data_IF_152776097649
#
_entry.id   IF_152776097649
#
_cell.length_a   1.000
_cell.length_b   1.000
_cell.length_c   1.000
_cell.angle_alpha   90.00
_cell.angle_beta   90.00
_cell.angle_gamma   90.00
#
_symmetry.space_group_name_H-M   'P 1'
#
loop_
_entity.id
_entity.type
_entity.pdbx_description
1 polymer ?
#
# COMPACT_ATOMS: atom_id res chain seq x y z
N UNK A 1 -10.83 -7.76 -19.21
CA UNK A 1 -10.22 -8.59 -19.66
C UNK A 1 -8.54 -8.31 -19.43
N UNK A 2 -8.17 -7.80 -20.63
CA UNK A 2 -6.39 -7.17 -20.98
C UNK A 2 -5.39 -6.56 -19.52
N UNK A 3 -6.15 -5.85 -18.60
CA UNK A 3 -5.64 -5.93 -17.16
C UNK A 3 -5.29 -6.69 -16.42
N UNK A 4 -6.23 -7.69 -16.16
CA UNK A 4 -6.17 -9.43 -15.57
C UNK A 4 -5.07 -9.79 -16.34
N UNK A 5 -4.77 -9.99 -17.24
CA UNK A 5 -3.75 -11.13 -17.93
C UNK A 5 -2.32 -10.28 -17.64
N UNK A 6 -2.43 -8.62 -18.04
CA UNK A 6 -1.09 -7.69 -17.93
C UNK A 6 -1.07 -8.32 -16.18
N UNK A 7 -1.53 -8.36 -15.57
CA UNK A 7 -1.35 -8.40 -14.05
C UNK A 7 -0.80 -9.53 -14.03
N UNK A 8 -1.58 -10.65 -14.17
CA UNK A 8 -0.52 -11.84 -13.96
C UNK A 8 0.64 -12.45 -14.51
N UNK A 9 0.52 -11.67 -15.89
CA UNK A 9 1.71 -12.21 -17.00
C UNK A 9 2.68 -10.94 -16.56
N UNK A 10 2.65 -10.03 -15.43
CA UNK A 10 4.10 -9.19 -14.98
C UNK A 10 4.09 -9.93 -13.67
N UNK A 11 3.36 -10.30 -12.85
CA UNK A 11 3.96 -11.02 -11.49
C UNK A 11 4.43 -12.36 -11.63
N UNK A 12 3.65 -13.38 -12.58
CA UNK A 12 4.84 -14.59 -13.10
C UNK A 12 5.59 -14.38 -13.59
N UNK A 13 6.02 -12.78 -14.09
CA UNK A 13 7.74 -12.68 -14.75
C UNK A 13 8.69 -12.97 -13.96
N UNK A 14 8.14 -11.82 -12.58
CA UNK A 14 8.78 -11.42 -11.35
C UNK A 14 9.44 -11.93 -10.57
N UNK A 15 8.14 -12.93 -9.90
CA UNK A 15 8.18 -13.59 -9.19
C UNK A 15 8.35 -15.06 -9.21
N UNK A 16 9.48 -15.37 -8.47
CA UNK A 16 9.44 -17.08 -9.04
C UNK A 16 8.66 -18.23 -8.36
N UNK A 17 7.91 -19.28 -9.02
CA UNK A 17 6.90 -20.21 -8.31
C UNK A 17 6.31 -20.07 -7.04
N UNK A 18 7.24 -20.20 -6.07
CA UNK A 18 6.90 -20.28 -4.82
C UNK A 18 6.41 -18.97 -4.57
N UNK A 19 6.88 -17.97 -4.34
CA UNK A 19 6.69 -16.61 -3.95
C UNK A 19 5.22 -16.31 -4.43
N UNK A 20 4.96 -16.69 -5.83
CA UNK A 20 4.05 -16.33 -6.92
C UNK A 20 2.72 -17.47 -5.91
N UNK A 21 3.23 -18.62 -5.86
CA UNK A 21 2.05 -19.12 -5.21
C UNK A 21 1.66 -18.96 -3.79
N UNK A 22 2.82 -18.45 -2.81
CA UNK A 22 2.34 -17.70 -1.75
C UNK A 22 1.70 -16.75 -1.90
N UNK A 23 1.61 -15.63 -2.98
CA UNK A 23 0.96 -14.77 -2.91
C UNK A 23 -0.35 -14.90 -3.55
N UNK A 24 -1.04 -15.79 -4.23
CA UNK A 24 -1.97 -16.50 -4.26
C UNK A 24 -2.57 -17.16 -2.79
N UNK A 25 -2.23 -17.84 -2.63
CA UNK A 25 -2.52 -18.29 -0.42
C UNK A 25 -3.58 -17.12 0.43
N UNK A 26 -4.43 -17.65 0.99
CA UNK A 26 -4.92 -16.58 1.92
C UNK A 26 -3.78 -16.35 2.79
N UNK A 27 -3.13 -16.61 3.12
CA UNK A 27 -1.77 -16.33 4.31
C UNK A 27 -1.13 -15.21 3.56
N UNK A 28 -1.30 -14.94 2.52
CA UNK A 28 0.00 -14.08 1.11
C UNK A 28 1.49 -14.33 1.14
N UNK A 29 2.14 -13.42 0.13
CA UNK A 29 3.57 -13.72 0.33
C UNK A 29 4.01 -12.62 1.86
N UNK A 30 4.56 -12.89 2.71
CA UNK A 30 5.11 -12.00 3.37
C UNK A 30 6.22 -11.18 2.77
N UNK A 31 6.57 -10.37 3.10
CA UNK A 31 6.99 -9.15 1.95
C UNK A 31 8.26 -8.52 3.16
N UNK A 32 7.41 -8.63 4.81
CA UNK A 32 8.19 -8.30 5.66
C UNK A 32 7.90 -8.34 7.15
N UNK A 33 9.28 -8.55 8.28
CA UNK A 33 8.72 -8.77 9.59
C UNK A 33 9.19 -7.91 10.10
N UNK A 34 8.83 -7.03 10.85
CA UNK A 34 9.71 -5.89 11.60
C UNK A 34 8.76 -5.62 12.93
N UNK A 35 10.28 -5.30 14.08
CA UNK A 35 9.72 -4.26 15.08
C UNK A 35 9.42 -2.65 15.48
N UNK A 36 8.39 -2.68 15.31
CA UNK A 36 8.45 -1.29 15.86
C UNK A 36 9.04 -0.57 17.66
N UNK A 37 8.37 0.25 18.22
CA UNK A 37 8.32 0.97 19.39
C UNK A 37 8.09 -0.11 20.59
N UNK A 38 8.07 -0.28 21.62
CA UNK A 38 7.95 -1.08 22.49
C UNK A 38 7.52 -2.84 21.96
N UNK A 39 8.80 -2.82 21.13
CA UNK A 39 8.78 -4.49 20.66
C UNK A 39 7.64 -5.03 19.85
N UNK A 40 6.68 -4.08 19.81
CA UNK A 40 4.95 -4.25 18.68
C UNK A 40 5.64 -4.88 17.42
N UNK A 41 5.05 -6.51 17.40
CA UNK A 41 5.56 -7.04 15.69
C UNK A 41 4.20 -6.42 14.41
N UNK A 42 4.93 -5.81 13.70
CA UNK A 42 3.90 -5.68 12.39
C UNK A 42 5.05 -6.75 11.51
N UNK A 43 3.74 -6.97 10.54
CA UNK A 43 3.63 -7.97 9.28
C UNK A 43 2.96 -7.17 8.13
N UNK A 44 4.00 -6.95 6.76
CA UNK A 44 3.73 -6.96 5.32
C UNK A 44 3.39 -7.90 4.66
N UNK A 45 2.15 -7.92 3.94
CA UNK A 45 1.83 -9.31 3.21
C UNK A 45 1.62 -8.55 2.11
N UNK A 46 1.63 -9.57 0.93
CA UNK A 46 1.40 -9.42 -0.52
C UNK A 46 0.69 -10.51 -0.96
N UNK A 47 -1.23 -9.86 -1.10
CA UNK A 47 -2.18 -10.95 -1.22
C UNK A 47 -2.67 -10.56 -2.69
N UNK A 48 -3.02 -11.89 -3.08
CA UNK A 48 -4.04 -11.54 -4.38
C UNK A 48 -5.20 -11.52 -3.76
N UNK A 49 -5.29 -10.87 -4.45
CA UNK A 49 -7.45 -10.51 -4.06
C UNK A 49 -8.60 -10.97 -4.98
N UNK A 50 -8.51 -12.21 -4.63
CA UNK A 50 -9.09 -13.78 -5.94
C UNK A 50 -10.88 -12.95 -5.55
N UNK A 51 -11.36 -12.45 -4.62
CA UNK A 51 -12.66 -12.80 -3.64
C UNK A 51 -13.01 -11.09 -3.82
N UNK A 52 -12.62 -10.25 -4.11
CA UNK A 52 -13.20 -9.04 -3.88
C UNK A 52 -13.58 -8.68 -5.26
N UNK A 53 -14.04 -8.41 -6.07
CA UNK A 53 -14.92 -7.99 -7.37
C UNK A 53 -14.82 -6.77 -6.93
N UNK A 54 -13.80 -5.82 -7.88
CA UNK A 54 -14.06 -4.34 -8.53
C UNK A 54 -12.76 -3.14 -7.71
N UNK A 55 -12.46 -3.73 -6.64
CA UNK A 55 -10.97 -2.37 -6.79
C UNK A 55 -9.49 -2.34 -6.80
N UNK A 56 -9.39 -4.00 -7.14
CA UNK A 56 -8.25 -4.32 -7.63
C UNK A 56 -8.01 -6.42 -7.84
N UNK A 57 -6.94 -6.50 -8.37
CA UNK A 57 -6.06 -7.91 -8.72
C UNK A 57 -5.02 -7.84 -7.46
N UNK A 58 -4.63 -7.20 -6.29
CA UNK A 58 -3.70 -7.74 -4.95
C UNK A 58 -3.98 -6.56 -4.43
N UNK A 59 -3.55 -6.37 -2.82
CA UNK A 59 -3.10 -5.94 -1.84
C UNK A 59 -2.25 -5.99 -1.34
N UNK A 60 -1.31 -4.97 -0.89
CA UNK A 60 -0.20 -5.09 0.51
C UNK A 60 -1.28 -4.56 1.79
N UNK A 61 -0.92 -5.75 2.78
CA UNK A 61 -1.68 -5.36 4.13
C UNK A 61 -0.79 -5.50 4.98
N UNK A 62 -0.85 -4.43 6.13
CA UNK A 62 -0.15 -4.13 7.23
C UNK A 62 -0.76 -4.97 8.25
N UNK A 63 -0.22 -5.50 9.12
CA UNK A 63 -1.20 -6.51 10.41
C UNK A 63 -0.36 -6.08 11.35
N UNK A 64 -0.54 -6.03 13.08
CA UNK A 64 -0.09 -6.04 13.86
C UNK A 64 0.81 -7.58 14.15
N UNK A 65 1.11 -8.22 15.16
CA UNK A 65 1.45 -9.23 15.58
C UNK A 65 0.14 -10.15 16.00
N UNK A 66 -1.26 -9.20 16.84
CA UNK A 66 -2.01 -10.37 16.70
C UNK A 66 -3.28 -10.95 15.45
N UNK A 67 -2.29 -10.06 14.30
CA UNK A 67 -3.40 -10.62 13.14
C UNK A 67 -4.16 -9.68 12.62
N UNK A 68 -4.34 -8.31 13.46
CA UNK A 68 -5.23 -7.81 13.36
C UNK A 68 -4.76 -6.56 11.78
N UNK A 69 -5.78 -5.99 11.26
CA UNK A 69 -5.23 -5.40 9.86
C UNK A 69 -4.99 -3.69 10.33
N UNK A 70 -3.91 -3.64 9.80
CA UNK A 70 -3.86 -1.72 10.31
C UNK A 70 -4.14 -0.62 8.96
N UNK A 71 -3.84 -1.63 7.89
CA UNK A 71 -3.70 -1.22 6.45
C UNK A 71 -4.03 -1.70 5.54
N UNK A 72 -4.75 -1.85 4.12
CA UNK A 72 -4.23 -2.31 3.21
C UNK A 72 -4.99 -1.22 2.01
N UNK A 73 -3.80 -1.89 0.95
CA UNK A 73 -3.51 -0.72 -0.41
C UNK A 73 -4.28 -1.70 -1.03
N UNK A 74 -5.05 -1.55 -2.29
CA UNK A 74 -5.91 -2.48 -3.33
C UNK A 74 -5.42 -2.08 -4.34
N UNK A 75 -4.88 -2.57 -5.69
CA UNK A 75 -4.30 -2.12 -7.13
C UNK A 75 -4.46 -3.00 -7.98
N UNK A 76 -4.05 -2.74 -8.92
CA UNK A 76 -3.96 -4.00 -10.27
C UNK A 76 -2.84 -3.29 -11.27
N UNK A 77 -1.63 -3.80 -11.79
CA UNK A 77 -0.98 -3.41 -13.06
C UNK A 77 -1.17 -3.74 -13.91
N UNK A 78 -1.16 -2.96 -14.75
CA UNK A 78 -1.84 -2.49 -16.25
C UNK A 78 -0.61 -1.92 -17.27
N UNK A 79 -0.84 -1.87 -18.83
CA UNK A 79 -0.67 -0.73 -19.38
C UNK A 79 -1.18 0.33 -19.77
N UNK A 80 -1.09 1.81 -19.31
CA UNK A 80 -2.04 2.56 -19.90
C UNK A 80 -0.78 3.69 -20.20
N UNK A 81 -1.57 3.76 -21.56
CA UNK A 81 -0.94 4.58 -22.64
C UNK A 81 0.62 4.07 -22.87
N UNK A 82 1.01 2.55 -22.96
CA UNK A 82 1.71 2.51 -23.33
C UNK A 82 3.17 2.31 -21.94
N UNK A 83 2.72 2.55 -20.94
CA UNK A 83 3.26 3.10 -19.95
C UNK A 83 3.08 1.42 -18.68
N UNK A 84 3.97 1.00 -18.16
CA UNK A 84 3.70 0.06 -17.10
C UNK A 84 3.02 0.78 -15.61
N UNK A 85 2.11 0.19 -15.54
CA UNK A 85 1.13 1.48 -14.59
C UNK A 85 0.47 0.90 -13.56
N UNK A 86 0.49 1.43 -12.17
CA UNK A 86 0.13 0.31 -11.12
C UNK A 86 -1.51 1.65 -10.87
N UNK A 87 -3.19 0.87 -10.99
CA UNK A 87 -3.77 1.64 -10.85
C UNK A 87 -4.03 0.90 -8.82
N UNK A 88 -4.10 2.01 -8.31
CA UNK A 88 -4.76 1.61 -6.88
C UNK A 88 -6.53 2.04 -6.56
N UNK A 89 -6.94 1.11 -6.45
CA UNK A 89 -8.20 1.40 -6.15
C UNK A 89 -9.13 1.02 -5.11
N UNK A 90 -8.34 0.92 -3.83
CA UNK A 90 -8.66 1.06 -2.71
C UNK A 90 -7.78 1.23 -1.68
N UNK A 91 -7.79 2.15 -0.65
CA UNK A 91 -7.20 2.32 0.55
C UNK A 91 -7.68 2.48 1.66
N UNK A 92 -7.94 1.20 2.39
CA UNK A 92 -8.74 0.81 3.53
C UNK A 92 -8.02 0.90 5.34
N UNK A 93 -8.38 0.59 6.36
CA UNK A 93 -7.90 0.85 7.22
C UNK A 93 -8.92 -0.57 8.68
N UNK A 94 -8.52 -0.38 9.78
CA UNK A 94 -9.51 -1.11 10.10
C UNK A 94 -10.88 -0.73 10.47
N UNK A 95 -11.99 -1.59 10.01
CA UNK A 95 -13.32 -1.16 10.29
C UNK A 95 -14.03 -1.80 11.71
N UNK A 96 -13.37 -1.86 13.12
CA UNK A 96 -13.68 -2.44 14.47
C UNK A 96 -13.82 -1.11 14.76
N UNK A 97 -15.14 -1.35 16.10
CA UNK A 97 -15.61 -0.10 16.56
C UNK A 97 -14.12 1.07 17.55
N UNK A 98 -12.98 0.15 17.55
CA UNK A 98 -11.70 0.39 18.03
C UNK A 98 -10.64 1.13 17.25
N UNK A 99 -11.30 1.09 15.92
CA UNK A 99 -10.38 1.60 14.83
C UNK A 99 -9.28 2.82 15.19
N UNK A 100 -10.13 3.87 15.29
CA UNK A 100 -9.06 4.92 15.94
C UNK A 100 -8.05 4.86 17.29
N UNK A 101 -8.53 3.77 17.63
CA UNK A 101 -7.29 3.84 19.03
C UNK A 101 -6.21 2.89 18.32
N UNK A 102 -6.77 1.57 17.72
CA UNK A 102 -5.51 1.11 16.83
C UNK A 102 -4.53 1.58 15.42
N UNK A 103 -5.26 2.81 15.06
CA UNK A 103 -4.72 3.55 14.44
C UNK A 103 -3.80 4.62 15.17
N UNK A 104 -4.27 4.86 16.32
CA UNK A 104 -3.02 5.74 17.16
C UNK A 104 -2.30 5.06 17.18
N UNK A 105 -2.27 4.10 18.16
CA UNK A 105 -1.32 3.50 18.65
C UNK A 105 -0.67 3.01 17.72
N UNK A 106 -0.53 2.43 16.57
CA UNK A 106 0.18 1.62 15.47
C UNK A 106 0.74 3.02 14.93
N UNK A 107 0.26 4.40 15.01
CA UNK A 107 0.80 5.39 14.47
C UNK A 107 2.15 5.76 15.55
N UNK A 108 1.86 5.75 16.60
CA UNK A 108 2.80 5.79 18.10
C UNK A 108 3.90 4.94 17.98
N UNK A 109 3.74 3.55 17.38
CA UNK A 109 4.72 2.40 17.44
C UNK A 109 5.66 2.56 16.44
N UNK A 110 5.06 3.30 15.25
CA UNK A 110 5.78 3.10 13.64
C UNK A 110 6.44 4.36 13.82
N UNK A 111 7.00 5.11 14.89
CA UNK A 111 7.78 6.71 14.84
C UNK A 111 6.84 7.80 14.25
N UNK A 112 5.59 7.73 14.07
CA UNK A 112 4.64 8.48 13.56
C UNK A 112 4.37 8.48 12.36
N UNK A 113 4.60 7.19 11.72
CA UNK A 113 4.27 6.88 10.42
C UNK A 113 2.76 6.62 10.43
N UNK A 114 2.26 6.88 9.95
CA UNK A 114 0.81 6.50 9.41
C UNK A 114 0.70 4.95 8.91
N UNK A 115 -0.15 3.93 9.16
CA UNK A 115 -0.19 2.67 8.46
C UNK A 115 -0.82 2.80 7.25
N UNK A 116 -1.95 3.26 6.41
CA UNK A 116 -1.99 3.71 4.92
C UNK A 116 -0.98 4.23 4.65
N UNK A 117 0.13 5.19 4.99
CA UNK A 117 1.08 5.51 4.42
C UNK A 117 2.57 4.72 4.59
N UNK A 118 2.50 3.70 5.42
CA UNK A 118 3.43 2.61 5.07
C UNK A 118 3.09 2.03 4.02
N UNK A 119 1.60 1.49 3.72
CA UNK A 119 1.15 0.42 2.76
C UNK A 119 1.48 1.07 1.51
N UNK A 120 1.15 2.41 1.36
CA UNK A 120 1.42 3.34 -0.05
C UNK A 120 2.90 3.54 -0.30
N UNK A 121 4.00 3.55 0.85
CA UNK A 121 5.13 3.60 0.42
C UNK A 121 5.68 2.23 0.65
N UNK A 122 5.05 1.10 0.60
CA UNK A 122 5.48 -0.05 0.28
C UNK A 122 5.24 -0.67 -1.21
N UNK A 123 4.18 0.02 -1.16
CA UNK A 123 3.27 -0.49 -2.76
C UNK A 123 4.46 0.37 -4.05
N UNK A 124 4.90 2.26 -3.40
CA UNK A 124 5.87 2.55 -3.92
C UNK A 124 7.26 1.80 -4.57
N UNK A 125 7.54 1.05 -3.04
CA UNK A 125 8.63 0.12 -3.40
C UNK A 125 8.40 -1.07 -3.90
N UNK A 126 7.72 -1.65 -4.17
CA UNK A 126 6.85 -2.99 -5.29
C UNK A 126 6.67 -2.32 -6.46
N UNK A 127 6.27 -1.17 -7.06
CA UNK A 127 6.11 -0.73 -8.23
C UNK A 127 7.17 -0.46 -8.59
N UNK A 128 8.22 -0.02 -7.75
CA UNK A 128 10.00 0.23 -7.94
C UNK A 128 10.44 -1.03 -8.78
N UNK A 129 10.28 -1.79 -7.85
CA UNK A 129 10.77 -3.35 -8.20
C UNK A 129 10.55 -3.67 -9.58
N UNK A 130 9.30 -3.74 -9.76
CA UNK A 130 8.36 -4.39 -11.05
C UNK A 130 8.47 -3.27 -12.34
N UNK A 131 9.69 -1.94 -11.97
CA UNK A 131 9.40 -0.85 -13.14
C UNK A 131 8.52 -0.15 -13.41
N UNK A 132 7.54 -0.44 -12.72
CA UNK A 132 6.29 0.63 -13.04
C UNK A 132 6.92 1.80 -13.08
N UNK A 133 5.97 2.42 -14.28
CA UNK A 133 6.14 4.08 -14.79
C UNK A 133 5.59 4.82 -13.98
N UNK A 134 4.35 4.71 -13.57
CA UNK A 134 3.25 5.46 -13.30
C UNK A 134 2.23 4.91 -12.46
N UNK A 135 2.17 5.73 -11.01
CA UNK A 135 1.21 5.35 -10.30
C UNK A 135 -0.17 5.64 -10.30
N UNK A 136 -0.74 5.36 -10.29
CA UNK A 136 -2.45 6.50 -10.41
C UNK A 136 -3.07 5.82 -8.98
N UNK A 137 -3.87 6.60 -8.42
CA UNK A 137 -5.16 6.43 -7.66
C UNK A 137 -6.73 6.92 -7.87
N UNK A 138 -7.36 5.83 -7.43
CA UNK A 138 -8.99 6.44 -7.89
C UNK A 138 -9.35 7.30 -6.78
N UNK A 139 -9.48 8.96 -7.52
CA UNK A 139 -10.35 10.23 -6.53
C UNK A 139 -11.89 9.56 -5.87
N UNK A 140 -12.01 9.76 -4.62
CA UNK A 140 -13.70 9.54 -4.38
C UNK A 140 -14.68 9.82 -5.60
N UNK A 141 -14.61 11.15 -6.49
CA UNK A 141 -15.80 10.92 -7.70
C UNK A 141 -15.55 9.32 -8.22
N UNK A 142 -14.58 9.08 -9.06
CA UNK A 142 -14.18 7.59 -9.04
C UNK A 142 -14.60 6.26 -8.51
N UNK A 143 -14.42 6.56 -7.59
CA UNK A 143 -14.79 5.39 -6.50
C UNK A 143 -15.60 4.45 -6.99
N UNK A 144 -15.48 2.89 -7.16
CA UNK A 144 -17.10 2.56 -7.57
C UNK A 144 -18.36 2.44 -6.71
N UNK A 145 -17.98 3.01 -5.32
CA UNK A 145 -19.13 2.81 -4.67
C UNK A 145 -20.20 4.43 -5.19
N UNK A 146 -19.47 5.01 -5.90
CA UNK A 146 -20.83 6.08 -6.66
C UNK A 146 -21.51 5.67 -8.07
N UNK A 147 -21.25 4.10 -8.47
CA UNK A 147 -22.49 3.57 -8.99
C UNK A 147 -23.83 3.86 -8.81
N UNK A 148 -24.69 5.07 -8.65
CA UNK A 148 -26.24 5.14 -8.63
C UNK A 148 -26.71 3.91 -7.99
N UNK A 149 -26.39 3.51 -7.82
CA UNK A 149 -27.31 1.76 -7.14
C UNK A 149 -27.45 2.05 -5.19
N UNK A 150 -26.12 2.34 -5.12
CA UNK A 150 -25.99 2.46 -3.49
C UNK A 150 -25.97 3.95 -2.45
N UNK A 151 -27.38 4.54 -3.54
CA UNK A 151 -27.32 6.12 -3.30
C UNK A 151 -28.76 5.77 -1.71
N UNK A 152 -28.79 4.42 -1.47
CA UNK A 152 -29.68 3.85 -0.18
C UNK A 152 -29.02 3.19 0.75
N UNK A 153 -28.29 3.23 1.09
CA UNK A 153 -27.43 2.88 2.68
C UNK A 153 -26.80 4.01 2.78
N UNK A 154 -27.22 4.63 4.11
CA UNK A 154 -26.80 6.17 4.16
C UNK A 154 -25.66 6.08 5.18
N UNK A 155 -25.07 7.18 4.90
CA UNK A 155 -24.35 8.02 5.67
C UNK A 155 -23.20 7.05 6.60
N UNK A 156 -21.83 6.87 6.30
CA UNK A 156 -20.54 6.63 6.80
C UNK A 156 -19.38 6.84 6.14
N UNK A 157 -19.65 7.40 4.31
CA UNK A 157 -18.34 6.98 3.57
C UNK A 157 -17.40 8.14 3.88
N UNK A 158 -16.63 8.30 5.16
CA UNK A 158 -15.37 9.44 5.38
C UNK A 158 -14.51 9.02 4.78
N UNK A 159 -14.09 8.18 3.71
CA UNK A 159 -12.55 7.86 3.70
C UNK A 159 -12.38 9.04 2.99
N UNK A 160 -12.03 10.14 3.38
CA UNK A 160 -11.11 11.21 2.36
C UNK A 160 -9.55 10.73 1.81
N UNK A 161 -10.13 10.15 0.53
CA UNK A 161 -9.03 9.69 -0.44
C UNK A 161 -8.50 11.01 -0.71
N UNK A 162 -8.79 11.30 -1.39
CA UNK A 162 -8.43 12.64 -2.02
C UNK A 162 -7.34 13.44 -1.13
N UNK A 163 -7.89 13.99 0.01
CA UNK A 163 -7.14 14.19 0.94
C UNK A 163 -5.52 13.74 1.42
N UNK A 164 -5.83 12.21 1.26
CA UNK A 164 -4.74 11.31 1.59
C UNK A 164 -4.30 11.05 0.65
N UNK A 165 -4.36 11.74 -0.66
CA UNK A 165 -3.48 11.51 -2.39
C UNK A 165 -2.68 12.50 -1.94
N UNK A 166 -3.59 13.84 -1.56
CA UNK A 166 -3.04 15.27 -1.90
C UNK A 166 -1.52 15.48 -0.88
N UNK A 167 -2.29 14.82 0.31
CA UNK A 167 -1.16 14.59 1.44
C UNK A 167 0.09 14.03 1.00
N UNK A 168 0.04 13.32 0.23
CA UNK A 168 1.21 12.14 -0.53
C UNK A 168 1.77 12.77 -1.54
N UNK A 169 1.67 13.90 -2.23
CA UNK A 169 2.18 14.71 -3.16
C UNK A 169 1.36 14.09 -4.21
N UNK A 170 0.18 13.75 -4.06
CA UNK A 170 -0.80 13.32 -5.24
C UNK A 170 -1.11 14.18 -6.20
N UNK A 171 -1.44 14.42 -7.47
CA UNK A 171 -1.97 15.73 -8.10
C UNK A 171 -2.82 14.71 -9.21
N UNK A 172 -4.25 15.61 -9.17
CA UNK A 172 -5.52 15.49 -10.05
C UNK A 172 -5.00 15.35 -11.66
N UNK A 173 -4.86 14.32 -12.42
CA UNK A 173 -4.87 14.28 -13.51
C UNK A 173 -6.46 14.52 -14.63
N UNK A 174 -6.24 15.00 -16.23
CA UNK A 174 -7.59 15.18 -16.89
C UNK A 174 -8.52 14.52 -16.59
N UNK A 175 -8.25 13.08 -16.44
CA UNK A 175 -9.10 11.35 -16.45
C UNK A 175 -9.62 11.74 -14.76
N UNK A 176 -9.82 12.19 -13.64
CA UNK A 176 -9.71 12.52 -12.25
C UNK A 176 -9.26 11.95 -11.78
N UNK A 177 -7.99 10.83 -11.88
CA UNK A 177 -7.23 9.97 -11.41
C UNK A 177 -6.15 11.00 -10.51
N UNK A 178 -5.96 10.63 -9.38
CA UNK A 178 -4.43 10.83 -8.70
C UNK A 178 -3.12 10.49 -9.17
N UNK A 179 -2.20 11.15 -9.79
CA UNK A 179 -1.00 10.86 -9.89
C UNK A 179 -0.08 11.04 -8.88
N UNK A 180 0.27 9.64 -8.32
CA UNK A 180 1.10 9.49 -7.01
C UNK A 180 2.45 9.35 -7.49
N UNK A 181 3.56 10.05 -6.87
CA UNK A 181 5.06 9.82 -7.09
C UNK A 181 5.70 8.64 -7.06
N UNK A 182 6.72 8.12 -7.82
CA UNK A 182 7.41 6.95 -7.33
C UNK A 182 8.53 7.13 -6.56
N UNK A 183 8.91 8.43 -6.37
CA UNK A 183 10.21 8.68 -5.67
C UNK A 183 9.50 9.05 -4.46
N UNK A 184 9.59 8.62 -2.99
CA UNK A 184 9.76 9.23 -1.61
C UNK A 184 10.76 10.06 -1.37
N UNK A 185 10.45 11.38 -1.49
CA UNK A 185 11.49 12.35 -1.00
C UNK A 185 11.57 12.44 0.40
N UNK A 186 12.74 12.39 0.89
CA UNK A 186 13.05 12.05 2.24
C UNK A 186 13.47 13.41 2.47
N UNK A 187 13.37 13.97 3.63
CA UNK A 187 13.54 15.65 3.98
C UNK A 187 15.16 14.87 4.82
N UNK A 188 15.97 15.85 4.81
CA UNK A 188 17.44 15.83 4.81
C UNK A 188 17.33 16.08 6.98
N UNK A 189 17.69 15.39 7.46
CA UNK A 189 17.74 15.35 9.24
C UNK A 189 17.94 16.86 9.59
N UNK A 190 18.82 17.60 8.84
CA UNK A 190 19.25 18.82 9.42
C UNK A 190 18.09 19.65 8.87
N UNK A 191 17.06 19.85 8.18
CA UNK A 191 15.88 20.78 7.46
C UNK A 191 14.75 20.34 8.41
N UNK A 192 14.98 19.08 9.40
CA UNK A 192 14.18 18.47 10.28
C UNK A 192 13.84 19.29 11.97
N UNK A 193 13.15 19.79 12.23
CA UNK A 193 13.18 20.69 14.05
C UNK A 193 13.87 19.41 14.66
N UNK A 194 14.98 20.01 15.24
CA UNK A 194 16.12 19.34 16.54
C UNK A 194 15.27 18.17 16.91
N UNK A 195 13.99 18.67 17.76
CA UNK A 195 13.39 17.66 18.31
C UNK A 195 12.55 15.99 17.65
N UNK A 196 12.45 16.64 16.66
CA UNK A 196 12.23 15.51 15.34
C UNK A 196 12.78 14.80 14.98
N UNK A 197 14.14 15.35 14.89
CA UNK A 197 15.20 14.75 14.06
C UNK A 197 15.42 12.95 14.56
N UNK A 198 15.02 12.35 16.02
CA UNK A 198 15.70 11.31 16.21
C UNK A 198 14.06 10.45 16.22
N UNK A 199 12.91 11.32 15.92
CA UNK A 199 11.90 10.45 15.28
C UNK A 199 12.05 9.76 14.10
N UNK A 200 12.38 11.11 13.20
CA UNK A 200 12.41 10.52 11.60
C UNK A 200 13.65 10.18 11.18
N UNK A 201 14.96 9.96 11.88
CA UNK A 201 16.25 8.73 11.68
C UNK A 201 15.49 7.27 11.78
N UNK A 202 14.38 7.36 13.04
CA UNK A 202 14.11 6.31 13.41
C UNK A 202 13.00 5.41 12.51
N UNK A 203 12.37 6.21 11.49
CA UNK A 203 11.51 6.54 10.53
C UNK A 203 12.30 5.59 9.62
N UNK A 204 13.29 6.64 8.85
CA UNK A 204 13.74 5.88 7.70
C UNK A 204 14.98 4.75 7.66
N UNK A 205 15.11 4.59 8.94
CA UNK A 205 15.79 3.31 9.58
C UNK A 205 14.67 2.25 8.88
N UNK A 206 13.60 2.05 9.40
CA UNK A 206 12.38 1.67 9.25
C UNK A 206 11.68 1.29 7.91
N UNK A 207 11.67 2.17 7.09
CA UNK A 207 11.73 2.51 5.96
C UNK A 207 12.67 1.49 4.98
N UNK A 208 13.76 2.10 5.25
CA UNK A 208 14.89 1.20 4.73
C UNK A 208 15.10 -0.77 5.03
N UNK A 209 14.79 -0.89 6.15
CA UNK A 209 14.55 -1.96 6.82
C UNK A 209 13.57 -2.59 6.25
N UNK A 210 12.09 -2.22 5.97
CA UNK A 210 11.28 -2.32 5.11
C UNK A 210 11.48 -2.72 3.60
N UNK A 211 12.55 -1.87 3.12
CA UNK A 211 12.35 -1.67 1.86
C UNK A 211 13.40 -3.12 1.01
N UNK A 212 14.36 -3.21 2.00
CA UNK A 212 15.54 -4.55 2.05
C UNK A 212 15.06 -5.64 2.14
N UNK A 213 14.01 -5.74 3.21
CA UNK A 213 13.29 -7.37 3.28
C UNK A 213 12.15 -7.36 2.47
N UNK A 214 11.82 -6.49 1.58
CA UNK A 214 10.72 -6.65 0.72
C UNK A 214 11.51 -6.86 -0.59
N UNK A 215 12.34 -6.48 -0.91
CA UNK A 215 13.19 -6.82 -1.63
C UNK A 215 13.47 -8.57 -1.86
N UNK A 216 14.15 -8.81 -0.49
CA UNK A 216 14.30 -9.71 -0.13
C UNK A 216 13.30 -10.93 -0.79
N UNK A 217 12.09 -10.82 -0.38
CA UNK A 217 11.01 -11.33 -0.20
C UNK A 217 10.68 -11.71 -1.71
N UNK A 218 10.75 -10.63 -2.66
CA UNK A 218 10.50 -10.71 -3.65
C UNK A 218 11.06 -11.18 -4.96
N UNK A 219 12.58 -10.93 -4.61
CA UNK A 219 13.84 -11.41 -5.54
C UNK A 219 14.38 -12.83 -4.89
N UNK A 220 13.93 -13.25 -3.96
CA UNK A 220 14.82 -14.43 -3.67
C UNK A 220 14.41 -15.81 -5.02
N UNK A 221 15.45 -16.72 -5.32
CA UNK A 221 15.21 -17.55 -6.71
C UNK A 221 15.53 -18.66 -5.79
N UNK A 222 14.74 -19.73 -6.33
CA UNK A 222 14.63 -21.34 -5.81
C UNK A 222 16.15 -21.43 -5.91
N UNK A 223 16.57 -21.97 -5.21
CA UNK A 223 18.43 -22.95 -5.64
C UNK A 223 18.14 -24.30 -6.22
#
# INVERSE_FOLDING_TARGET
MQAILYHYSMLTSFLDVEAFKSHLSLDGLCLCQFMGKDDQLFILQFVSTCRLDREGEASIILRDGSGQMLAEITFVLCLRDNKRSVIIGGLQGPNNDNAQELVQQATKNLYGLFPKRLVLESLIQVASLLSVDKIFAVSNKLHVYQAVRYKNRGKHLHADYDSFWEMSGGNIDSHGYYSIPINIIRKRLGDVPSKKRAVYRRRYELTDAISEQTRQALTRKCS
#
